data_IF_074445225134
#
_entry.id   IF_074445225134
#
_cell.length_a   1.000
_cell.length_b   1.000
_cell.length_c   1.000
_cell.angle_alpha   90.00
_cell.angle_beta   90.00
_cell.angle_gamma   90.00
#
_symmetry.space_group_name_H-M   'P 1'
#
loop_
_entity.id
_entity.type
_entity.pdbx_description
1 polymer ?
#
# COMPACT_ATOMS: atom_id res chain seq x y z
N UNK A 1 16.75 -9.30 0.71
CA UNK A 1 16.69 -8.04 -0.03
C UNK A 1 16.62 -6.88 -0.02
N UNK A 2 17.90 -6.15 -0.32
CA UNK A 2 18.45 -4.49 0.52
C UNK A 2 16.92 -3.51 0.80
N UNK A 3 17.62 -3.20 1.75
CA UNK A 3 16.08 -2.09 2.02
C UNK A 3 15.82 -0.99 1.19
N UNK A 4 17.02 -0.31 0.48
CA UNK A 4 16.48 0.48 -0.99
C UNK A 4 16.07 0.09 -2.01
N UNK A 5 15.98 -1.04 -2.21
CA UNK A 5 14.95 -1.94 -3.18
C UNK A 5 13.58 -1.65 -2.14
N UNK A 6 13.60 -2.22 -1.32
CA UNK A 6 11.98 -2.43 -0.54
C UNK A 6 11.35 -0.89 -0.52
N UNK A 7 12.75 -0.20 -0.22
CA UNK A 7 12.03 2.09 -0.19
C UNK A 7 11.47 2.01 -1.43
N UNK A 8 12.02 2.42 -2.66
CA UNK A 8 11.78 2.37 -4.30
C UNK A 8 10.66 1.66 -4.17
N UNK A 9 10.36 0.22 -4.22
CA UNK A 9 9.34 -0.55 -4.68
C UNK A 9 7.73 -0.26 -4.00
N UNK A 10 8.28 0.54 -2.39
CA UNK A 10 7.47 0.63 -1.70
C UNK A 10 6.51 2.13 -2.17
N UNK A 11 7.78 3.32 -2.44
CA UNK A 11 7.26 4.47 -2.98
C UNK A 11 6.29 4.27 -4.50
N UNK A 12 7.16 3.11 -5.07
CA UNK A 12 6.37 3.16 -6.30
C UNK A 12 4.95 2.96 -6.34
N UNK A 13 4.62 1.79 -5.35
CA UNK A 13 3.46 1.64 -5.08
C UNK A 13 2.40 2.33 -4.53
N UNK A 14 3.08 3.09 -3.44
CA UNK A 14 2.92 4.11 -3.27
C UNK A 14 1.68 5.12 -4.15
N UNK A 15 2.46 5.51 -5.41
CA UNK A 15 2.07 6.71 -6.47
C UNK A 15 0.78 5.46 -7.13
N UNK A 16 1.12 4.47 -7.72
CA UNK A 16 0.58 4.16 -8.21
C UNK A 16 -1.27 3.86 -7.40
N UNK A 17 -0.88 3.55 -6.26
CA UNK A 17 -2.06 3.72 -5.45
C UNK A 17 -2.99 4.96 -5.09
N UNK A 18 -2.01 6.08 -5.11
CA UNK A 18 -2.77 7.53 -5.53
C UNK A 18 -3.60 7.46 -6.77
N UNK A 19 -2.76 7.18 -7.70
CA UNK A 19 -3.74 7.24 -8.99
C UNK A 19 -4.52 6.44 -9.59
N UNK A 20 -5.24 5.70 -8.78
CA UNK A 20 -6.63 4.41 -8.52
C UNK A 20 -7.58 5.58 -7.16
N UNK A 21 -8.18 5.83 -7.54
CA UNK A 21 -9.49 6.59 -7.02
C UNK A 21 -10.29 5.43 -5.71
N UNK A 22 -10.10 5.31 -4.70
CA UNK A 22 -10.76 4.72 -3.57
C UNK A 22 -11.26 4.76 -2.37
N UNK A 23 -12.29 5.72 -2.83
CA UNK A 23 -13.14 6.43 -1.38
C UNK A 23 -14.16 5.28 -0.89
N UNK A 24 -14.17 5.67 0.38
CA UNK A 24 -15.08 4.24 1.50
C UNK A 24 -16.29 3.56 0.60
N UNK A 25 -16.09 2.01 0.65
CA UNK A 25 -16.76 1.50 0.23
C UNK A 25 -17.04 1.10 -1.31
N UNK A 26 -15.35 1.80 -2.37
CA UNK A 26 -15.22 2.29 -3.84
C UNK A 26 -13.90 1.77 -3.56
N UNK A 27 -13.70 0.91 -2.81
CA UNK A 27 -11.92 0.03 -2.78
C UNK A 27 -11.85 -1.39 -4.10
N UNK A 28 -12.28 -1.54 -4.73
CA UNK A 28 -12.07 -2.74 -5.29
C UNK A 28 -11.23 -2.70 -6.53
N UNK A 29 -10.95 -1.58 -6.97
CA UNK A 29 -10.18 -1.33 -7.74
C UNK A 29 -8.25 -1.03 -7.11
N UNK A 30 -8.07 -0.44 -5.87
CA UNK A 30 -6.98 -0.37 -5.54
C UNK A 30 -6.88 -1.83 -4.78
N UNK A 31 -7.78 -2.18 -4.35
CA UNK A 31 -7.52 -3.54 -3.94
C UNK A 31 -7.12 -5.03 -4.90
N UNK A 32 -7.36 -4.60 -5.61
CA UNK A 32 -7.34 -5.39 -7.30
C UNK A 32 -5.66 -5.42 -7.53
N UNK A 33 -5.92 -3.95 -7.48
CA UNK A 33 -4.15 -3.54 -8.37
C UNK A 33 -2.94 -4.36 -6.63
N UNK A 34 -3.07 -4.08 -5.76
CA UNK A 34 -2.34 -4.40 -4.48
C UNK A 34 -2.33 -5.77 -4.69
N UNK A 35 -3.12 -6.40 -4.72
CA UNK A 35 -3.30 -7.98 -5.13
C UNK A 35 -2.21 -8.50 -6.65
N UNK A 36 -2.51 -7.70 -7.41
CA UNK A 36 -1.55 -8.02 -8.90
C UNK A 36 0.06 -7.49 -8.59
N UNK A 37 -0.52 -6.26 -7.99
CA UNK A 37 1.03 -6.20 -6.97
C UNK A 37 1.93 -7.60 -6.14
N UNK A 38 1.24 -7.68 -5.47
CA UNK A 38 1.84 -8.96 -4.33
C UNK A 38 2.08 -10.40 -5.51
N UNK A 39 1.07 -10.56 -5.96
CA UNK A 39 1.19 -11.88 -6.95
C UNK A 39 2.32 -11.45 -7.81
N UNK A 40 2.68 -10.81 -8.85
CA UNK A 40 3.67 -10.70 -9.41
C UNK A 40 5.46 -10.64 -8.47
N UNK A 41 5.15 -10.79 -6.56
CA UNK A 41 6.20 -10.90 -6.58
C UNK A 41 5.96 -12.01 -5.63
N UNK A 42 5.26 -12.50 -5.64
CA UNK A 42 4.93 -14.35 -5.34
C UNK A 42 4.72 -14.32 -3.66
N UNK A 43 4.49 -13.04 -3.49
CA UNK A 43 3.46 -13.31 -2.20
C UNK A 43 2.16 -13.53 -1.60
N UNK A 44 2.32 -14.75 -1.26
CA UNK A 44 0.67 -15.51 -1.06
C UNK A 44 0.12 -14.47 0.12
N UNK A 45 -1.14 -14.16 -0.12
CA UNK A 45 -2.09 -13.25 0.65
C UNK A 45 -3.71 -13.87 -0.12
N UNK A 46 -4.52 -13.63 0.75
CA UNK A 46 -5.98 -13.69 1.07
C UNK A 46 -6.73 -12.72 0.32
N UNK A 47 -7.66 -12.78 -0.17
CA UNK A 47 -8.93 -11.60 -0.58
C UNK A 47 -10.10 -11.99 -0.43
N UNK A 48 -10.79 -11.32 0.62
CA UNK A 48 -11.76 -11.20 1.45
C UNK A 48 -12.51 -10.36 1.26
N UNK A 49 -13.29 -9.97 0.30
CA UNK A 49 -14.00 -8.92 -0.25
C UNK A 49 -12.81 -7.74 -0.88
N UNK A 50 -12.92 -6.51 0.02
CA UNK A 50 -11.84 -5.56 -0.16
C UNK A 50 -10.77 -5.66 1.25
N UNK A 51 -10.47 -6.76 1.82
CA UNK A 51 -9.55 -7.06 2.57
C UNK A 51 -8.84 -7.87 2.09
N UNK A 52 -7.19 -7.73 2.02
CA UNK A 52 -6.33 -8.56 1.97
C UNK A 52 -5.64 -8.91 3.00
N UNK A 53 -4.79 -10.33 3.68
CA UNK A 53 -4.49 -10.56 4.40
C UNK A 53 -3.19 -11.85 4.03
N UNK A 54 -2.23 -11.29 4.18
CA UNK A 54 -0.76 -12.21 3.92
C UNK A 54 -0.34 -12.59 5.43
N UNK A 55 0.18 -13.89 5.70
CA UNK A 55 0.53 -14.08 7.08
C UNK A 55 2.00 -15.17 6.71
N UNK A 56 2.92 -15.05 7.31
CA UNK A 56 4.14 -15.61 7.48
C UNK A 56 3.98 -16.30 9.15
N UNK A 57 3.86 -17.18 9.28
CA UNK A 57 3.33 -17.94 10.31
C UNK A 57 4.79 -19.09 10.09
N UNK A 58 5.94 -19.37 10.70
CA UNK A 58 6.71 -19.53 10.42
C UNK A 58 7.20 -20.79 11.91
N UNK A 59 6.42 -20.50 13.07
CA UNK A 59 6.48 -20.80 14.65
C UNK A 59 5.20 -21.04 15.09
N UNK A 60 4.46 -21.80 15.22
CA UNK A 60 3.12 -21.90 16.18
C UNK A 60 3.30 -21.42 17.88
N UNK A 61 4.73 -21.49 18.11
CA UNK A 61 4.53 -21.48 19.34
C UNK A 61 5.17 -19.91 19.96
N UNK A 62 5.72 -19.05 18.61
CA UNK A 62 5.98 -17.73 18.98
C UNK A 62 4.50 -16.55 19.16
N UNK A 63 4.94 -15.69 19.47
CA UNK A 63 3.68 -14.67 18.97
C UNK A 63 3.61 -14.21 17.75
N UNK A 64 2.97 -13.65 17.59
CA UNK A 64 2.42 -13.10 16.59
C UNK A 64 2.31 -11.84 16.49
N UNK A 65 3.10 -10.73 15.31
CA UNK A 65 2.37 -9.44 15.21
C UNK A 65 1.48 -9.18 14.71
N UNK A 66 0.56 -8.41 14.31
CA UNK A 66 -0.50 -7.99 13.71
C UNK A 66 -0.38 -6.56 12.80
N UNK A 67 0.43 -6.47 11.78
CA UNK A 67 0.48 -4.73 11.41
C UNK A 67 -1.02 -4.86 10.54
N UNK A 68 -1.56 -3.59 10.56
CA UNK A 68 -2.76 -3.62 9.94
C UNK A 68 -3.38 -2.17 9.81
N UNK A 69 -3.39 -1.50 8.24
CA UNK A 69 -3.94 -0.61 7.75
C UNK A 69 -4.92 -0.43 6.64
N UNK A 70 -5.60 0.96 6.43
CA UNK A 70 -6.38 0.27 5.14
C UNK A 70 -6.34 1.23 3.83
N UNK A 71 -7.19 0.89 2.95
CA UNK A 71 -6.54 1.30 1.31
C UNK A 71 -7.86 2.10 1.46
N UNK A 72 -9.21 2.78 1.81
CA UNK A 72 -10.17 3.50 1.26
C UNK A 72 -8.79 5.39 1.73
N UNK A 73 -9.78 5.71 1.23
CA UNK A 73 -9.81 7.52 1.39
C UNK A 73 -10.80 7.94 1.59
N UNK A 74 -11.01 9.11 1.94
CA UNK A 74 -12.04 10.05 1.52
C UNK A 74 -12.14 10.74 0.46
N UNK A 75 -13.73 11.39 0.08
CA UNK A 75 -13.30 12.16 -1.39
C UNK A 75 -12.89 13.45 -1.11
N UNK A 76 -11.97 13.64 -2.36
CA UNK A 76 -10.99 14.71 -2.48
C UNK A 76 -11.56 15.67 -1.90
N UNK A 77 -11.17 16.72 -1.47
CA UNK A 77 -11.39 18.28 -0.95
C UNK A 77 -12.07 18.92 -2.28
N UNK A 78 -12.48 20.38 -3.02
CA UNK A 78 -12.04 20.70 -4.04
C UNK A 78 -11.33 21.98 -3.49
N UNK A 79 -10.74 21.99 -3.04
CA UNK A 79 -9.48 22.96 -1.89
C UNK A 79 -8.27 22.84 -2.64
N UNK A 80 -8.30 21.36 -3.35
CA UNK A 80 -6.72 20.95 -3.66
C UNK A 80 -6.24 22.22 -4.86
N UNK A 81 -4.77 22.60 -4.38
CA UNK A 81 -4.32 23.65 -5.36
C UNK A 81 -3.20 22.35 -6.38
N UNK A 82 -3.62 21.55 -6.62
CA UNK A 82 -3.15 20.27 -7.52
C UNK A 82 -4.40 19.06 -7.95
N UNK A 83 -3.96 18.21 -8.82
CA UNK A 83 -4.99 16.75 -9.20
C UNK A 83 -4.42 15.86 -7.59
N UNK A 84 -5.42 15.70 -7.12
CA UNK A 84 -5.03 14.69 -5.56
C UNK A 84 -4.89 13.23 -6.22
N UNK A 85 -5.14 13.00 -7.34
CA UNK A 85 -4.89 11.52 -7.95
C UNK A 85 -3.58 11.71 -9.05
N UNK A 86 -3.19 12.58 -9.65
CA UNK A 86 -2.39 12.77 -10.67
C UNK A 86 -1.27 13.96 -10.61
N UNK A 87 -0.82 14.34 -9.30
CA UNK A 87 -0.10 15.49 -8.88
C UNK A 87 0.95 15.45 -9.91
N UNK A 88 1.20 17.23 -10.41
CA UNK A 88 2.08 17.09 -11.63
C UNK A 88 3.29 18.16 -10.85
N UNK A 89 4.62 18.31 -11.23
CA UNK A 89 6.00 19.20 -10.69
C UNK A 89 5.74 18.65 -8.97
N UNK A 90 5.23 17.16 -9.05
CA UNK A 90 5.90 16.73 -7.42
C UNK A 90 7.82 16.86 -7.26
N UNK A 91 7.76 17.43 -5.74
CA UNK A 91 9.33 16.82 -5.93
C UNK A 91 9.53 16.10 -6.02
N UNK A 92 11.08 14.95 -6.62
CA UNK A 92 11.53 14.02 -6.38
C UNK A 92 11.78 13.46 -4.98
N UNK A 93 12.09 13.79 -3.69
CA UNK A 93 11.81 13.45 -2.44
C UNK A 93 10.45 13.64 -1.90
N UNK A 94 9.67 13.77 -2.51
CA UNK A 94 7.68 13.89 -2.47
C UNK A 94 7.20 13.06 -2.72
N UNK A 95 6.17 12.69 -2.02
CA UNK A 95 5.00 11.59 -2.39
C UNK A 95 3.84 12.24 -2.41
N UNK A 96 3.26 13.19 -3.32
CA UNK A 96 1.68 14.27 -3.22
C UNK A 96 0.42 13.18 -3.44
N UNK A 97 -0.52 14.18 -3.03
CA UNK A 97 -1.66 12.71 -3.64
C UNK A 97 -2.61 12.65 -2.25
N UNK A 98 -4.09 12.38 -2.95
CA UNK A 98 -4.88 11.71 -1.40
C UNK A 98 -4.80 10.48 -0.89
N UNK A 99 -4.49 10.11 -0.44
CA UNK A 99 -3.96 9.08 0.39
C UNK A 99 -2.66 8.60 0.61
N UNK A 100 -1.62 9.84 0.16
CA UNK A 100 -0.44 9.89 0.44
C UNK A 100 0.29 9.28 1.61
N UNK A 101 -0.64 9.86 2.66
CA UNK A 101 -0.08 9.63 4.31
C UNK A 101 -1.51 9.41 5.04
N UNK A 102 -2.05 9.11 4.79
CA UNK A 102 -3.41 8.36 5.35
C UNK A 102 -4.19 7.93 4.29
N UNK A 103 -3.86 6.69 4.17
CA UNK A 103 -3.15 5.70 4.92
C UNK A 103 -2.30 5.07 4.16
N UNK A 104 -1.77 5.39 2.73
CA UNK A 104 -1.30 4.50 1.68
C UNK A 104 0.36 4.66 1.91
N UNK A 105 0.66 5.47 3.09
CA UNK A 105 1.93 5.34 3.53
C UNK A 105 2.59 4.18 4.47
N UNK A 106 0.95 4.37 5.25
CA UNK A 106 1.29 3.28 6.39
C UNK A 106 1.14 1.41 5.04
N UNK A 107 0.28 1.54 4.30
CA UNK A 107 0.16 0.63 3.61
C UNK A 107 0.82 -0.30 3.42
N UNK A 108 2.06 1.05 2.34
CA UNK A 108 3.45 -0.05 1.72
C UNK A 108 4.84 0.03 2.51
N UNK A 109 4.67 1.02 3.68
CA UNK A 109 5.64 0.54 4.86
C UNK A 109 5.41 -0.79 5.39
N UNK A 110 4.39 -1.18 5.71
CA UNK A 110 3.52 -2.24 6.31
C UNK A 110 3.80 -3.92 5.25
N UNK A 111 3.77 -3.78 3.79
CA UNK A 111 4.07 -4.49 2.78
C UNK A 111 5.87 -4.73 3.20
N UNK A 112 6.69 -2.88 2.81
CA UNK A 112 7.90 -3.30 2.70
C UNK A 112 8.43 -4.36 4.31
N UNK A 113 8.05 -3.97 5.24
CA UNK A 113 8.58 -4.69 6.96
C UNK A 113 7.96 -6.27 6.53
N UNK A 114 6.94 -6.41 5.97
CA UNK A 114 6.29 -7.66 6.17
C UNK A 114 7.31 -8.87 4.66
N UNK A 115 7.70 -8.08 3.50
CA UNK A 115 8.73 -8.77 2.83
C UNK A 115 10.22 -9.08 3.40
N UNK A 116 10.23 -7.79 4.10
CA UNK A 116 11.95 -7.94 4.72
C UNK A 116 11.96 -9.42 5.56
N UNK A 117 10.88 -9.63 6.61
CA UNK A 117 10.65 -10.51 7.53
C UNK A 117 10.50 -11.92 6.81
N UNK A 118 9.26 -11.84 5.49
CA UNK A 118 9.42 -12.77 4.88
C UNK A 118 10.84 -13.51 4.30
N UNK A 119 12.02 -12.68 4.05
CA UNK A 119 13.61 -12.92 3.15
C UNK A 119 14.06 -13.92 4.62
N UNK A 120 13.69 -13.52 5.62
CA UNK A 120 14.96 -12.89 6.96
C UNK A 120 14.40 -14.67 7.96
#
# INVERSE_FOLDING_TARGET
MDINRLTEDAVNLLREMIAIPSPSFEEDAVCSHICSWLRARKIEHQRIGNNIIAENITNADKPTLMLCAHIDTVSPSPEYSFDPYKPENCPEDMVQGLGSNDDGASVVSMIGAYRHFCSH
#
